data_IF_874112003271
#
_entry.id   IF_874112003271
#
_cell.length_a   1.000
_cell.length_b   1.000
_cell.length_c   1.000
_cell.angle_alpha   90.00
_cell.angle_beta   90.00
_cell.angle_gamma   90.00
#
_symmetry.space_group_name_H-M   'P 1'
#
loop_
_entity.id
_entity.type
_entity.pdbx_description
1 polymer ?
#
# COMPACT_ATOMS: atom_id res chain seq x y z
N UNK A 1 12.07 -1.02 -2.30
CA UNK A 1 10.73 -0.37 -3.05
C UNK A 1 10.38 0.88 -1.99
N UNK A 2 10.67 2.29 -2.86
CA UNK A 2 9.97 3.40 -1.77
C UNK A 2 8.81 3.69 -2.69
N UNK A 3 8.13 4.36 -2.04
CA UNK A 3 6.56 5.53 -2.18
C UNK A 3 6.53 5.27 -3.92
N UNK A 4 7.29 5.93 -4.31
CA UNK A 4 7.15 6.27 -5.76
C UNK A 4 7.62 4.91 -6.54
N UNK A 5 7.97 4.25 -6.41
CA UNK A 5 7.68 3.29 -6.88
C UNK A 5 6.71 2.40 -6.69
N UNK A 6 6.03 2.43 -5.40
CA UNK A 6 4.55 1.40 -5.44
C UNK A 6 4.08 2.07 -6.32
N UNK A 7 3.86 3.27 -6.57
CA UNK A 7 2.54 3.87 -7.13
C UNK A 7 3.22 3.81 -8.51
N UNK A 8 4.02 4.07 -8.82
CA UNK A 8 4.15 3.71 -10.39
C UNK A 8 4.03 2.09 -10.74
N UNK A 9 3.84 1.57 -10.18
CA UNK A 9 3.60 -0.72 -9.89
C UNK A 9 1.91 -0.21 -9.83
N UNK A 10 1.22 0.34 -8.85
CA UNK A 10 -0.23 0.55 -8.82
C UNK A 10 -0.62 0.86 -10.15
N UNK A 11 -0.01 2.13 -10.86
CA UNK A 11 -0.77 2.79 -11.76
C UNK A 11 -0.47 2.05 -13.12
N UNK A 12 0.56 0.65 -13.05
CA UNK A 12 0.48 0.29 -14.01
C UNK A 12 -0.50 -1.07 -14.11
N UNK A 13 -1.65 -1.28 -13.17
CA UNK A 13 -2.35 -1.97 -13.26
C UNK A 13 -4.07 -1.30 -13.56
N UNK A 14 -3.48 -0.15 -14.02
CA UNK A 14 -4.86 0.85 -14.51
C UNK A 14 -5.43 1.44 -13.61
N UNK A 15 -5.34 1.57 -11.96
CA UNK A 15 -6.55 1.87 -11.37
C UNK A 15 -6.34 4.05 -11.81
N UNK A 16 -7.66 3.94 -11.20
CA UNK A 16 -8.33 5.42 -11.21
C UNK A 16 -7.22 6.46 -10.68
N UNK A 17 -6.78 7.56 -11.23
CA UNK A 17 -6.03 8.75 -10.41
C UNK A 17 -6.47 9.05 -9.40
N UNK A 18 -7.73 8.97 -8.53
CA UNK A 18 -8.08 9.25 -7.37
C UNK A 18 -8.16 8.33 -6.36
N UNK A 19 -7.45 6.83 -7.00
CA UNK A 19 -7.15 5.89 -6.08
C UNK A 19 -5.59 6.30 -5.66
N UNK A 20 -4.83 6.11 -6.63
CA UNK A 20 -3.23 6.52 -6.40
C UNK A 20 -3.53 8.04 -5.75
N UNK A 21 -3.99 8.98 -5.99
CA UNK A 21 -3.64 9.91 -4.66
C UNK A 21 -4.32 9.75 -3.57
N UNK A 22 -4.87 8.79 -3.29
CA UNK A 22 -4.94 8.32 -2.02
C UNK A 22 -4.44 7.61 -1.25
N UNK A 23 -3.46 6.74 -2.10
CA UNK A 23 -1.99 6.15 -1.46
C UNK A 23 -1.24 7.06 -1.74
N UNK A 24 -1.23 8.06 -2.39
CA UNK A 24 -0.06 9.24 -2.00
C UNK A 24 -0.21 10.31 -1.17
N UNK A 25 -1.59 10.25 -0.71
CA UNK A 25 -1.67 11.23 1.06
C UNK A 25 -1.68 10.19 1.84
N UNK A 26 -1.26 8.94 2.04
CA UNK A 26 -1.56 8.01 3.30
C UNK A 26 0.22 7.53 3.33
N UNK A 27 0.56 8.05 4.35
CA UNK A 27 1.72 7.45 5.09
C UNK A 27 1.72 6.20 5.34
N UNK A 28 1.99 4.91 4.72
CA UNK A 28 1.69 3.49 5.08
C UNK A 28 2.81 3.64 6.10
N UNK A 29 4.07 4.01 6.10
CA UNK A 29 5.11 3.52 7.08
C UNK A 29 4.68 4.12 8.69
N UNK A 30 3.37 5.10 8.63
CA UNK A 30 3.27 5.52 10.15
C UNK A 30 2.36 4.52 10.41
N UNK A 31 1.85 3.04 10.24
CA UNK A 31 0.95 2.51 10.51
C UNK A 31 1.77 0.92 10.64
N UNK A 32 3.26 1.07 10.47
CA UNK A 32 3.95 -0.36 10.50
C UNK A 32 5.07 -0.54 11.70
N UNK A 33 5.00 -1.46 12.13
CA UNK A 33 6.11 -1.82 13.08
C UNK A 33 7.07 -1.24 12.88
N UNK A 34 7.87 -1.06 13.96
CA UNK A 34 9.49 -0.29 13.53
C UNK A 34 10.53 -0.92 12.80
N UNK A 35 10.11 -2.44 12.63
CA UNK A 35 11.27 -3.63 12.44
C UNK A 35 10.38 -4.08 11.10
N UNK A 36 9.47 -3.36 10.63
CA UNK A 36 9.02 -3.77 9.00
C UNK A 36 8.60 -2.04 7.94
N UNK A 37 9.38 -1.09 9.10
CA UNK A 37 9.29 0.23 7.92
C UNK A 37 9.57 0.26 6.79
N UNK A 38 10.90 -0.53 6.72
CA UNK A 38 11.96 -0.43 5.44
C UNK A 38 11.14 -1.32 4.08
N UNK A 39 10.17 -2.04 4.38
CA UNK A 39 9.11 -2.59 3.84
C UNK A 39 7.98 -1.78 3.43
N UNK A 40 7.42 -1.19 3.87
CA UNK A 40 6.34 -0.46 4.12
C UNK A 40 5.66 -0.18 3.05
N UNK A 41 6.22 0.38 2.16
CA UNK A 41 6.05 0.64 0.16
C UNK A 41 6.33 -1.03 -0.67
N UNK A 42 6.88 -1.94 0.51
CA UNK A 42 6.47 -3.63 -1.01
C UNK A 42 5.04 -3.79 -1.20
N UNK A 43 4.63 -4.10 -2.24
CA UNK A 43 3.43 -4.63 -2.62
C UNK A 43 3.26 -6.23 -2.25
N UNK A 44 2.78 -5.83 -0.95
CA UNK A 44 2.92 -7.23 -0.23
C UNK A 44 2.17 -6.89 1.18
N UNK A 45 1.45 -8.17 2.44
CA UNK A 45 1.23 -7.95 3.20
C UNK A 45 2.28 -7.80 4.08
N UNK A 46 1.85 -6.87 5.30
CA UNK A 46 2.73 -7.02 6.57
C UNK A 46 2.51 -6.64 7.60
N UNK A 47 2.89 -7.82 8.61
CA UNK A 47 2.42 -7.79 9.81
C UNK A 47 2.29 -6.69 10.96
N UNK A 48 0.91 -6.45 11.50
CA UNK A 48 1.20 -5.54 12.23
C UNK A 48 0.84 -5.52 14.26
N UNK A 49 0.43 -6.90 14.15
CA UNK A 49 -0.09 -7.42 15.35
C UNK A 49 -0.09 -9.14 15.20
N UNK A 50 -0.05 -9.95 16.40
CA UNK A 50 -0.19 -11.25 16.24
C UNK A 50 -1.28 -11.72 15.48
N UNK A 51 -1.49 -12.14 14.90
CA UNK A 51 -2.47 -12.86 14.13
C UNK A 51 -3.33 -11.74 12.92
N UNK A 52 -2.77 -10.31 13.05
CA UNK A 52 -3.48 -9.46 12.09
C UNK A 52 -2.03 -8.88 10.88
N UNK A 53 -2.85 -8.47 9.67
CA UNK A 53 -1.75 -7.58 9.06
C UNK A 53 -2.51 -6.60 8.11
N UNK A 54 -1.24 -5.62 7.85
CA UNK A 54 -2.02 -4.96 6.80
C UNK A 54 -2.14 -5.11 5.01
N UNK A 55 -2.92 -5.28 4.79
CA UNK A 55 -3.42 -5.48 3.71
C UNK A 55 -2.59 -5.36 2.43
N UNK A 56 -1.84 -5.79 1.48
CA UNK A 56 -0.93 -5.74 0.26
C UNK A 56 -1.34 -4.31 -0.59
N UNK A 57 -0.79 -3.47 -1.01
CA UNK A 57 -1.67 -2.24 -1.63
C UNK A 57 -2.23 -2.42 -2.83
N UNK A 58 -1.59 -3.44 -3.34
CA UNK A 58 -2.95 -3.96 -4.71
C UNK A 58 -3.94 -4.39 -4.02
N UNK A 59 -4.13 -5.19 -3.18
CA UNK A 59 -5.96 -5.17 -2.72
C UNK A 59 -6.09 -4.62 -2.56
N UNK A 60 -5.81 -3.54 -1.55
CA UNK A 60 -6.69 -2.50 -1.19
C UNK A 60 -7.17 -1.50 -2.72
N UNK A 61 -6.12 -1.03 -2.73
CA UNK A 61 -6.74 -0.48 -4.69
C UNK A 61 -7.82 -1.58 -5.06
N UNK A 62 -7.53 -2.51 -5.17
CA UNK A 62 -8.65 -3.28 -6.45
C UNK A 62 -9.71 -3.77 -5.84
N UNK A 63 -10.06 -3.16 -3.90
CA UNK A 63 -11.13 -3.42 -3.53
C UNK A 63 -11.98 -2.34 -3.40
N UNK A 64 -10.78 -1.18 -3.36
CA UNK A 64 -10.92 0.36 -3.40
C UNK A 64 -11.94 0.49 -5.17
N UNK A 65 -11.71 0.16 -5.67
CA UNK A 65 -12.20 0.02 -7.00
C UNK A 65 -13.34 -0.47 -7.51
N UNK A 66 -13.70 -1.52 -6.55
CA UNK A 66 -14.88 -2.21 -6.93
C UNK A 66 -15.92 -1.00 -6.11
N UNK A 67 -15.57 -0.41 -5.72
CA UNK A 67 -16.49 0.94 -4.94
C UNK A 67 -17.37 1.97 -6.09
#
# INVERSE_FOLDING_TARGET
>A
MNKKELLNELKSHDFPEIILKSFEKVKRELFVPNEFKESAYLNQPIPIAIGSTISQPYTIAFMLNLL
#
